data_IF_942441367335
#
_entry.id   IF_942441367335
#
_cell.length_a   1.000
_cell.length_b   1.000
_cell.length_c   1.000
_cell.angle_alpha   90.00
_cell.angle_beta   90.00
_cell.angle_gamma   90.00
#
_symmetry.space_group_name_H-M   'P 1'
#
loop_
_entity.id
_entity.type
_entity.pdbx_description
1 polymer ?
#
# COMPACT_ATOMS: atom_id res chain seq x y z
N UNK A 1 -79.41 9.15 27.38
CA UNK A 1 -79.85 8.21 27.90
C UNK A 1 -80.17 7.52 26.54
N UNK A 2 -79.60 6.07 27.37
CA UNK A 2 -79.49 5.01 26.16
C UNK A 2 -78.32 4.86 24.78
N UNK A 3 -76.96 4.33 25.15
CA UNK A 3 -76.09 4.01 24.26
C UNK A 3 -74.77 4.13 25.30
N UNK A 4 -74.64 3.83 26.11
CA UNK A 4 -73.30 4.05 27.02
C UNK A 4 -73.07 2.56 27.86
N UNK A 5 -73.60 1.73 27.55
CA UNK A 5 -74.06 0.41 28.61
C UNK A 5 -73.86 -0.83 28.26
N UNK A 6 -73.36 -1.09 27.07
CA UNK A 6 -73.00 -2.27 26.07
C UNK A 6 -71.72 -2.30 25.87
N UNK A 7 -70.84 -1.78 25.58
CA UNK A 7 -69.56 -1.54 25.40
C UNK A 7 -67.97 -1.97 26.58
N UNK A 8 -69.02 -2.52 28.16
CA UNK A 8 -68.20 -2.91 28.90
C UNK A 8 -68.41 -4.60 29.04
N UNK A 9 -68.59 -5.44 28.50
CA UNK A 9 -68.66 -6.60 28.17
C UNK A 9 -67.48 -7.17 27.25
N UNK A 10 -66.83 -6.89 26.43
CA UNK A 10 -65.73 -7.55 25.67
C UNK A 10 -64.92 -6.93 25.28
N UNK A 11 -63.93 -7.56 26.42
CA UNK A 11 -62.65 -6.99 26.23
C UNK A 11 -61.77 -6.88 24.99
N UNK A 12 -61.55 -5.53 24.69
CA UNK A 12 -60.43 -5.32 23.51
C UNK A 12 -59.82 -3.89 24.11
N UNK A 13 -58.73 -3.95 24.26
CA UNK A 13 -57.56 -3.00 24.41
C UNK A 13 -57.20 -2.71 22.95
N UNK A 14 -56.72 -1.43 22.55
CA UNK A 14 -56.74 -0.93 21.33
C UNK A 14 -54.80 -0.48 21.64
N UNK A 15 -54.08 -1.51 21.12
CA UNK A 15 -52.28 -1.10 20.63
C UNK A 15 -51.72 -0.09 21.28
N UNK A 16 -50.87 -0.51 21.96
CA UNK A 16 -49.47 0.22 22.58
C UNK A 16 -48.70 0.16 21.37
N UNK A 17 -48.42 0.73 20.95
CA UNK A 17 -47.29 1.19 19.35
C UNK A 17 -46.15 0.80 20.61
N UNK A 18 -45.48 -0.39 20.06
CA UNK A 18 -44.09 -0.77 20.64
C UNK A 18 -43.08 -0.13 19.32
N UNK A 19 -42.28 0.87 19.60
CA UNK A 19 -41.23 1.65 18.81
C UNK A 19 -40.18 0.42 18.43
N UNK A 20 -40.07 0.20 17.22
CA UNK A 20 -39.12 -0.75 17.30
C UNK A 20 -37.25 -0.43 17.67
N UNK A 21 -36.54 -1.11 18.75
CA UNK A 21 -35.42 -0.73 19.25
C UNK A 21 -34.35 -0.55 18.32
N UNK A 22 -34.15 0.63 17.53
CA UNK A 22 -32.72 0.88 17.12
C UNK A 22 -31.66 0.69 17.90
N UNK A 23 -31.46 -0.83 17.68
CA UNK A 23 -29.92 -1.64 18.30
C UNK A 23 -29.21 -1.82 17.67
N UNK A 24 -29.30 -1.79 16.06
CA UNK A 24 -27.92 -2.10 15.27
C UNK A 24 -27.31 -1.32 15.73
N UNK A 25 -25.58 -1.70 16.04
CA UNK A 25 -24.37 -0.74 15.95
C UNK A 25 -24.14 -1.55 14.83
N UNK A 26 -24.09 0.02 13.59
CA UNK A 26 -23.43 -0.68 12.21
C UNK A 26 -21.95 -1.07 12.79
N UNK A 27 -21.59 -2.00 12.29
CA UNK A 27 -20.35 -2.47 12.39
C UNK A 27 -19.57 -1.59 12.12
N UNK A 28 -18.49 -0.85 12.52
CA UNK A 28 -17.23 0.31 12.02
C UNK A 28 -16.51 -0.71 11.09
N UNK A 29 -16.64 -0.08 9.94
CA UNK A 29 -15.46 -0.21 8.51
C UNK A 29 -14.52 -0.54 9.26
N UNK A 30 -13.73 -1.90 8.96
CA UNK A 30 -11.99 -2.08 9.47
C UNK A 30 -11.48 -1.15 9.57
N UNK A 31 -10.64 -0.40 10.76
CA UNK A 31 -10.15 0.88 10.80
C UNK A 31 -8.41 0.33 10.17
N UNK A 32 -8.24 0.82 8.89
CA UNK A 32 -6.92 0.68 8.49
C UNK A 32 -6.33 0.97 9.28
N UNK A 33 -4.94 0.52 9.65
CA UNK A 33 -4.10 0.76 10.46
C UNK A 33 -2.54 1.50 9.81
N UNK A 34 -3.45 2.40 8.99
CA UNK A 34 -2.59 3.29 7.93
C UNK A 34 -0.94 4.45 8.66
N UNK A 35 -1.12 3.95 9.87
CA UNK A 35 -0.10 4.83 10.75
C UNK A 35 -0.29 6.53 10.53
N UNK A 36 0.72 7.13 11.07
CA UNK A 36 0.76 8.69 10.91
C UNK A 36 1.79 8.95 10.08
N UNK A 37 1.22 10.12 9.01
CA UNK A 37 2.54 10.83 8.30
C UNK A 37 4.01 11.41 9.00
N UNK A 38 5.23 11.36 9.23
CA UNK A 38 6.08 11.82 9.54
C UNK A 38 7.04 12.43 9.07
N UNK A 39 7.51 13.42 8.72
CA UNK A 39 8.51 14.21 7.29
C UNK A 39 9.67 14.44 8.24
N UNK A 40 10.91 13.79 8.79
CA UNK A 40 11.98 13.67 8.97
C UNK A 40 13.26 14.09 8.30
N UNK A 41 13.59 15.47 8.50
CA UNK A 41 14.96 15.97 7.34
C UNK A 41 16.35 15.50 7.92
N UNK A 42 17.06 15.81 6.83
CA UNK A 42 17.95 15.00 6.94
C UNK A 42 19.23 15.18 8.08
N UNK A 43 19.23 16.26 9.24
CA UNK A 43 19.49 16.73 10.55
C UNK A 43 18.85 15.85 11.29
N UNK A 44 17.78 14.70 11.51
CA UNK A 44 17.41 13.75 12.53
C UNK A 44 17.95 12.42 11.91
N UNK A 45 17.66 12.12 10.42
CA UNK A 45 17.72 10.79 10.13
C UNK A 45 19.24 10.62 9.88
N UNK A 46 19.99 11.50 9.61
CA UNK A 46 21.15 11.42 9.03
C UNK A 46 21.83 10.49 8.01
N UNK A 47 21.10 10.58 7.01
CA UNK A 47 21.06 9.83 5.61
C UNK A 47 22.55 10.63 4.86
N UNK A 48 23.52 10.02 4.48
CA UNK A 48 24.16 10.30 3.77
C UNK A 48 23.98 10.25 2.12
N UNK A 49 23.69 11.88 1.71
CA UNK A 49 23.34 11.82 0.28
C UNK A 49 24.17 11.01 -0.79
N UNK A 50 25.77 11.19 -0.66
CA UNK A 50 26.84 10.69 -1.54
C UNK A 50 26.39 8.73 -1.31
N UNK A 51 26.04 8.16 -0.36
CA UNK A 51 25.17 6.97 -0.34
C UNK A 51 24.32 6.61 -1.53
N UNK A 52 23.90 7.63 -1.81
CA UNK A 52 22.47 7.55 -2.37
C UNK A 52 23.23 6.77 -4.28
N UNK A 53 22.34 5.84 -4.86
CA UNK A 53 22.94 5.73 -6.61
C UNK A 53 22.21 7.00 -7.42
N UNK A 54 22.95 7.16 -7.94
CA UNK A 54 22.52 8.47 -8.41
C UNK A 54 21.38 8.04 -9.83
N UNK A 55 21.54 6.37 -10.17
CA UNK A 55 20.42 6.10 -10.83
C UNK A 55 18.98 5.85 -10.47
N UNK A 56 18.97 5.86 -9.29
CA UNK A 56 17.84 5.92 -8.28
C UNK A 56 17.22 6.99 -8.03
N UNK A 57 18.62 8.33 -7.50
CA UNK A 57 17.83 9.46 -8.00
C UNK A 57 17.29 9.89 -9.08
N UNK A 58 17.80 9.58 -9.95
CA UNK A 58 17.52 10.16 -12.17
C UNK A 58 16.13 9.67 -11.93
N UNK A 59 15.72 8.31 -11.18
CA UNK A 59 14.29 7.62 -11.64
C UNK A 59 13.18 8.52 -11.11
N UNK A 60 13.84 9.02 -9.55
CA UNK A 60 12.56 9.94 -8.35
C UNK A 60 12.69 11.06 -9.45
N UNK A 61 13.37 11.64 -9.85
CA UNK A 61 13.29 12.82 -10.46
C UNK A 61 12.78 12.71 -11.60
N UNK A 62 13.16 12.30 -12.46
CA UNK A 62 12.28 11.88 -13.87
C UNK A 62 11.18 11.91 -13.26
N UNK A 63 10.49 10.90 -12.46
CA UNK A 63 8.73 10.87 -11.89
C UNK A 63 8.33 11.86 -11.26
N UNK A 64 9.15 12.45 -10.59
CA UNK A 64 8.70 14.14 -9.85
C UNK A 64 8.37 15.17 -11.07
N UNK A 65 9.27 15.29 -11.97
CA UNK A 65 9.48 16.15 -12.92
C UNK A 65 8.12 15.95 -13.88
N UNK A 66 7.50 14.67 -14.34
CA UNK A 66 5.89 14.28 -14.76
C UNK A 66 4.95 14.37 -13.85
N UNK A 67 5.53 14.92 -12.43
CA UNK A 67 4.35 15.58 -11.49
C UNK A 67 3.59 14.34 -10.96
N UNK A 68 4.38 13.34 -10.94
CA UNK A 68 4.07 11.73 -10.13
C UNK A 68 4.49 11.84 -8.31
N UNK A 69 4.52 11.32 -7.48
CA UNK A 69 5.02 11.39 -6.11
C UNK A 69 6.00 10.18 -6.16
N UNK A 70 7.29 10.20 -6.21
CA UNK A 70 7.94 9.02 -6.02
C UNK A 70 9.38 9.32 -4.95
N UNK A 71 9.21 7.86 -4.60
CA UNK A 71 10.69 8.15 -3.68
C UNK A 71 11.32 6.58 -3.44
N UNK A 72 12.38 6.78 -3.03
CA UNK A 72 13.38 5.39 -2.50
C UNK A 72 13.04 5.07 -1.65
N UNK A 73 12.68 3.77 -1.75
CA UNK A 73 11.91 2.57 -0.59
C UNK A 73 12.60 1.41 0.21
N UNK A 74 12.33 1.09 1.18
CA UNK A 74 13.08 -0.73 1.47
C UNK A 74 13.91 -0.66 2.47
N UNK A 75 14.44 -1.90 1.73
CA UNK A 75 15.65 -1.73 2.50
C UNK A 75 17.00 -1.15 2.11
N UNK A 76 16.99 -0.26 1.33
CA UNK A 76 17.79 1.10 0.82
C UNK A 76 17.63 1.83 1.96
N UNK A 77 16.63 2.48 2.16
CA UNK A 77 16.87 3.48 3.36
C UNK A 77 17.03 2.89 4.54
N UNK A 78 16.44 2.22 4.82
CA UNK A 78 16.83 1.34 6.26
C UNK A 78 18.31 1.31 6.30
N UNK A 79 19.04 1.03 5.27
CA UNK A 79 20.86 0.56 5.21
C UNK A 79 21.23 1.91 5.54
N UNK A 80 21.09 3.30 4.96
CA UNK A 80 21.02 4.44 4.70
C UNK A 80 21.28 4.97 5.87
N UNK A 81 20.00 4.78 6.38
CA UNK A 81 19.91 5.44 8.07
C UNK A 81 20.99 4.78 9.06
N UNK A 82 21.20 3.38 8.59
CA UNK A 82 22.33 2.95 9.45
C UNK A 82 23.97 3.23 8.98
N UNK A 83 24.34 3.85 7.89
CA UNK A 83 25.50 4.63 7.18
C UNK A 83 26.08 2.82 6.78
N UNK A 84 24.92 2.36 6.27
CA UNK A 84 25.48 1.28 5.17
C UNK A 84 25.18 1.64 3.92
N UNK A 85 26.06 1.07 3.24
CA UNK A 85 25.82 0.78 1.59
C UNK A 85 24.99 -0.40 0.97
N UNK A 86 23.60 0.42 0.58
CA UNK A 86 22.20 -0.45 -0.26
C UNK A 86 23.03 -1.41 -0.56
N UNK A 87 22.28 -2.66 -0.92
CA UNK A 87 22.64 -3.45 -2.43
C UNK A 87 22.14 -3.16 -3.40
N UNK A 88 20.58 -2.71 -3.43
CA UNK A 88 19.93 -2.54 -4.14
C UNK A 88 18.85 -1.68 -3.49
N UNK A 89 18.59 -0.58 -5.15
CA UNK A 89 17.75 0.31 -4.55
C UNK A 89 16.21 0.54 -5.42
N UNK A 90 15.42 0.49 -4.65
CA UNK A 90 14.23 0.20 -5.29
C UNK A 90 13.07 1.76 -5.04
N UNK A 91 12.54 2.08 -6.10
CA UNK A 91 12.00 3.31 -6.27
C UNK A 91 10.07 3.36 -6.00
N UNK A 92 8.90 3.95 -5.34
CA UNK A 92 8.19 3.75 -5.20
C UNK A 92 7.59 5.21 -5.58
N UNK A 93 5.70 4.83 -6.39
CA UNK A 93 5.49 6.07 -6.81
C UNK A 93 3.86 5.79 -6.97
N UNK A 94 3.57 7.28 -7.05
CA UNK A 94 1.78 7.10 -7.28
C UNK A 94 1.22 6.71 -9.28
N UNK A 95 2.45 6.37 -9.55
CA UNK A 95 2.37 6.38 -11.44
C UNK A 95 2.15 5.03 -11.62
N UNK A 96 1.12 4.35 -12.07
CA UNK A 96 0.58 3.18 -12.48
C UNK A 96 1.71 2.83 -13.49
N UNK A 97 2.47 1.13 -13.89
CA UNK A 97 3.31 0.73 -14.98
C UNK A 97 3.37 1.04 -15.95
N UNK A 98 2.07 1.35 -16.65
CA UNK A 98 2.07 1.63 -18.11
C UNK A 98 2.35 2.93 -18.12
N UNK A 99 2.29 4.28 -16.87
CA UNK A 99 2.65 5.74 -16.94
C UNK A 99 4.31 5.14 -16.78
N UNK A 100 4.64 4.66 -15.24
CA UNK A 100 6.03 4.69 -15.04
C UNK A 100 6.54 4.35 -16.74
N UNK A 101 6.58 3.26 -17.57
CA UNK A 101 7.18 2.70 -18.77
C UNK A 101 7.03 4.01 -20.03
N UNK A 102 5.73 4.68 -19.78
CA UNK A 102 5.93 5.85 -20.65
C UNK A 102 6.92 6.91 -20.58
N UNK A 103 7.56 6.92 -19.41
CA UNK A 103 8.88 7.93 -19.09
C UNK A 103 9.91 7.48 -19.08
N UNK A 104 10.37 6.88 -19.63
CA UNK A 104 11.66 5.43 -19.88
C UNK A 104 11.63 5.16 -21.32
N UNK A 105 12.78 5.20 -22.08
CA UNK A 105 12.64 4.32 -23.02
C UNK A 105 13.30 3.02 -23.06
N UNK A 106 14.24 2.70 -21.57
CA UNK A 106 13.76 1.41 -21.67
C UNK A 106 13.49 0.77 -20.13
N UNK A 107 12.13 1.10 -20.25
CA UNK A 107 11.62 0.50 -18.85
C UNK A 107 10.68 -1.61 -19.48
N UNK A 108 10.94 -2.20 -18.70
CA UNK A 108 9.84 -3.08 -18.72
C UNK A 108 8.97 -3.30 -17.76
N UNK A 109 7.52 -3.76 -18.00
CA UNK A 109 6.76 -4.22 -16.54
C UNK A 109 7.19 -5.81 -16.45
N UNK A 110 7.42 -5.46 -15.30
CA UNK A 110 7.82 -7.45 -15.18
C UNK A 110 7.13 -7.95 -13.97
N UNK A 111 6.17 -9.45 -14.50
CA UNK A 111 5.54 -9.95 -13.86
C UNK A 111 4.11 -9.71 -14.34
N UNK A 112 3.30 -10.85 -13.54
CA UNK A 112 1.84 -10.45 -13.52
C UNK A 112 1.04 -10.13 -12.25
N UNK A 113 1.95 -10.84 -11.52
CA UNK A 113 0.96 -10.77 -10.13
C UNK A 113 1.36 -9.34 -9.22
N UNK A 114 2.42 -9.03 -9.27
CA UNK A 114 3.07 -7.82 -8.90
C UNK A 114 3.19 -6.79 -9.86
N UNK A 115 3.33 -6.72 -10.98
CA UNK A 115 3.79 -5.66 -12.11
C UNK A 115 4.44 -4.52 -11.36
N UNK A 116 5.95 -4.97 -11.45
CA UNK A 116 6.94 -3.70 -11.19
C UNK A 116 7.76 -3.42 -12.81
N UNK A 117 8.46 -2.37 -12.54
CA UNK A 117 8.57 -2.27 -13.74
C UNK A 117 9.96 -1.70 -13.72
N UNK A 118 11.04 -2.75 -14.51
CA UNK A 118 12.17 -2.54 -14.51
C UNK A 118 12.68 -1.28 -15.05
N UNK A 119 13.72 -0.03 -14.72
CA UNK A 119 14.37 0.56 -15.51
C UNK A 119 15.62 0.95 -15.36
N UNK A 120 16.37 -0.21 -16.78
CA UNK A 120 17.50 -0.44 -17.36
C UNK A 120 18.25 0.39 -17.28
N UNK A 121 19.63 0.58 -16.83
CA UNK A 121 20.79 1.79 -17.02
C UNK A 121 22.42 0.86 -18.20
N UNK A 122 23.19 1.06 -18.52
CA UNK A 122 24.23 0.46 -18.92
C UNK A 122 23.70 -0.52 -20.56
N UNK A 123 24.73 -0.66 -21.10
CA UNK A 123 24.27 -1.87 -22.45
C UNK A 123 24.88 -2.95 -22.21
N UNK A 124 24.72 -4.18 -22.78
CA UNK A 124 24.81 -5.37 -23.09
C UNK A 124 24.64 -6.27 -21.66
N UNK A 125 25.73 -6.85 -21.44
CA UNK A 125 25.71 -7.70 -20.37
C UNK A 125 25.97 -6.95 -18.85
N UNK A 126 26.46 -5.59 -19.39
CA UNK A 126 26.91 -5.56 -17.39
C UNK A 126 25.33 -3.82 -17.78
N UNK A 127 24.51 -4.81 -17.30
CA UNK A 127 23.06 -3.58 -17.40
C UNK A 127 22.90 -3.44 -16.16
N UNK A 128 22.49 -2.36 -14.85
CA UNK A 128 21.71 -2.00 -13.83
C UNK A 128 20.24 -1.87 -13.84
N UNK A 129 19.74 -2.21 -12.74
CA UNK A 129 18.46 -2.20 -12.88
C UNK A 129 17.83 -1.53 -11.85
N UNK A 130 16.86 -0.51 -11.75
CA UNK A 130 16.44 0.38 -10.74
C UNK A 130 14.70 -0.48 -10.75
N UNK A 131 13.91 -1.07 -9.43
CA UNK A 131 13.26 -1.94 -9.72
C UNK A 131 11.58 0.13 -9.11
N UNK A 132 11.05 -0.17 -10.14
CA UNK A 132 9.85 0.94 -9.67
C UNK A 132 8.55 0.04 -10.00
N UNK A 133 8.00 0.63 -8.33
CA UNK A 133 6.95 0.13 -7.82
C UNK A 133 5.53 0.56 -7.56
N UNK A 134 4.83 0.94 -8.13
CA UNK A 134 3.63 1.83 -7.56
C UNK A 134 3.06 1.41 -6.30
N UNK A 135 2.50 2.69 -5.58
CA UNK A 135 1.92 2.05 -4.25
C UNK A 135 0.82 1.67 -4.53
N UNK A 136 0.51 0.25 -3.46
CA UNK A 136 -0.83 -0.52 -3.64
C UNK A 136 -2.10 -0.27 -2.40
N UNK A 137 -2.74 0.18 -2.51
CA UNK A 137 -4.18 -0.16 -1.71
C UNK A 137 -3.68 -1.36 -0.44
N UNK A 138 -4.34 -1.15 0.61
CA UNK A 138 -4.76 -1.76 1.31
C UNK A 138 -5.88 -2.59 1.48
N UNK A 139 -5.53 -3.56 1.06
CA UNK A 139 -6.87 -4.73 0.83
C UNK A 139 -7.35 -5.89 2.22
N UNK A 140 -8.34 -5.31 2.77
CA UNK A 140 -8.01 -6.29 3.71
C UNK A 140 -8.03 -7.79 3.51
N UNK A 141 -7.50 -9.05 4.30
CA UNK A 141 -7.67 -10.12 3.36
C UNK A 141 -8.80 -10.90 3.32
N UNK A 142 -9.64 -10.38 3.75
CA UNK A 142 -10.97 -11.20 3.82
C UNK A 142 -11.66 -10.63 2.17
N UNK A 143 -10.86 -9.67 1.44
CA UNK A 143 -11.58 -8.73 0.49
C UNK A 143 -11.30 -9.51 -1.09
N UNK A 144 -10.07 -10.43 -0.38
CA UNK A 144 -9.42 -11.17 -1.74
C UNK A 144 -10.37 -12.23 -2.52
N UNK A 145 -10.40 -12.24 -3.66
CA UNK A 145 -11.21 -13.48 -4.66
C UNK A 145 -10.25 -14.55 -4.15
N UNK A 146 -11.43 -15.21 -3.92
CA UNK A 146 -10.64 -16.55 -3.97
C UNK A 146 -10.73 -17.20 -5.27
N UNK A 147 -9.47 -17.56 -5.92
CA UNK A 147 -9.82 -19.09 -6.84
C UNK A 147 -9.35 -20.13 -6.71
N UNK A 148 -9.73 -21.63 -6.86
CA UNK A 148 -9.35 -23.00 -6.65
C UNK A 148 -8.40 -22.84 -8.18
N UNK A 149 -7.01 -23.02 -8.36
CA UNK A 149 -5.96 -22.92 -8.81
C UNK A 149 -4.75 -22.32 -8.75
N UNK A 150 -4.05 -21.94 -9.35
CA UNK A 150 -2.49 -22.04 -9.72
C UNK A 150 -2.64 -20.67 -10.75
N UNK A 151 -1.48 -19.73 -10.67
CA UNK A 151 -1.30 -18.93 -11.53
C UNK A 151 -1.06 -19.64 -12.98
N UNK A 152 -0.77 -20.27 -13.33
CA UNK A 152 -0.41 -21.25 -14.50
C UNK A 152 -2.04 -21.86 -15.00
N UNK A 153 -3.21 -22.20 -14.32
CA UNK A 153 -4.18 -22.85 -14.91
C UNK A 153 -5.26 -22.33 -14.81
N UNK A 154 -4.92 -21.20 -13.78
CA UNK A 154 -6.62 -20.01 -14.13
C UNK A 154 -6.08 -18.67 -15.19
N UNK A 155 -5.01 -18.89 -16.24
CA UNK A 155 -4.84 -16.95 -16.96
C UNK A 155 -5.95 -16.89 -17.02
N UNK A 156 -6.67 -17.16 -17.55
CA UNK A 156 -7.88 -16.70 -18.44
C UNK A 156 -9.23 -16.44 -17.13
N UNK A 157 -9.04 -16.95 -16.83
CA UNK A 157 -10.35 -16.37 -15.03
C UNK A 157 -9.51 -15.44 -14.48
N UNK A 158 -8.21 -15.46 -14.29
CA UNK A 158 -7.32 -14.23 -13.85
C UNK A 158 -7.03 -12.82 -15.05
N UNK A 159 -7.42 -13.20 -15.72
CA UNK A 159 -7.52 -12.03 -16.96
C UNK A 159 -7.89 -10.36 -16.68
N UNK A 160 -8.64 -10.24 -16.21
CA UNK A 160 -9.72 -9.44 -15.93
C UNK A 160 -9.59 -9.23 -14.15
N UNK A 161 -8.49 -9.48 -13.28
CA UNK A 161 -8.80 -9.38 -12.07
C UNK A 161 -7.68 -8.68 -11.43
N UNK A 162 -7.70 -7.81 -10.47
CA UNK A 162 -6.89 -6.88 -9.74
C UNK A 162 -6.18 -7.60 -8.46
N UNK A 163 -7.10 -7.98 -7.89
CA UNK A 163 -6.00 -8.86 -6.51
C UNK A 163 -7.22 -10.25 -6.56
N UNK A 164 -6.49 -11.43 -6.00
CA UNK A 164 -6.57 -12.56 -6.17
C UNK A 164 -5.67 -12.99 -5.40
N UNK A 165 -6.09 -14.13 -4.48
CA UNK A 165 -5.65 -15.27 -3.62
C UNK A 165 -5.48 -16.61 -4.16
N UNK A 166 -5.20 -17.53 -3.78
CA UNK A 166 -5.34 -19.32 -3.98
C UNK A 166 -5.95 -20.02 -2.42
N UNK A 167 -6.01 -21.09 -2.57
CA UNK A 167 -6.80 -21.12 -1.25
C UNK A 167 -5.78 -21.35 -0.24
N UNK A 168 -4.71 -21.37 -0.51
CA UNK A 168 -3.27 -21.26 0.69
C UNK A 168 -3.48 -19.72 1.44
N UNK A 169 -4.24 -18.98 0.76
CA UNK A 169 -3.86 -17.44 0.94
C UNK A 169 -2.52 -16.76 0.18
N UNK A 170 -1.64 -17.47 -0.53
CA UNK A 170 -0.97 -17.03 -1.27
C UNK A 170 -1.18 -16.12 -2.45
N UNK A 171 -1.05 -14.78 -2.70
CA UNK A 171 -1.26 -13.59 -3.65
C UNK A 171 -0.56 -14.56 -5.28
N UNK A 172 -1.49 -14.31 -5.80
CA UNK A 172 -1.84 -14.80 -6.71
C UNK A 172 -1.83 -13.07 -8.06
N UNK A 173 -2.51 -12.05 -7.60
CA UNK A 173 -2.75 -10.77 -8.13
C UNK A 173 -2.79 -9.78 -7.36
N UNK A 174 -1.91 -8.56 -7.24
CA UNK A 174 -1.70 -7.64 -5.95
C UNK A 174 -2.31 -6.19 -6.69
N UNK A 175 -2.40 -5.82 -7.90
CA UNK A 175 -2.80 -4.21 -9.03
C UNK A 175 -3.63 -3.90 -8.53
N UNK A 176 -3.81 -3.38 -7.10
CA UNK A 176 -4.84 -2.35 -6.43
C UNK A 176 -3.51 -1.23 -6.39
N UNK A 177 -4.31 -0.09 -6.89
CA UNK A 177 -3.46 1.07 -6.25
C UNK A 177 -4.07 1.37 -5.61
N UNK A 178 -3.15 2.53 -4.86
CA UNK A 178 -3.50 3.60 -3.48
C UNK A 178 -2.60 4.43 -2.96
N UNK A 179 -3.27 4.81 -2.18
CA UNK A 179 -2.22 6.05 -1.75
C UNK A 179 -0.88 5.71 -0.78
N UNK A 180 -0.10 6.74 -0.68
CA UNK A 180 1.29 6.15 0.06
C UNK A 180 1.19 5.51 1.37
N UNK A 181 0.45 6.24 2.40
CA UNK A 181 -0.15 5.72 3.30
C UNK A 181 -0.66 3.93 3.93
N UNK A 182 -1.39 3.57 2.50
CA UNK A 182 -1.99 2.45 2.31
C UNK A 182 -0.72 1.47 1.58
N UNK A 183 0.14 1.94 1.14
CA UNK A 183 1.53 1.31 0.76
C UNK A 183 2.12 0.84 2.30
N UNK A 184 2.41 1.91 2.81
CA UNK A 184 3.26 2.04 3.97
C UNK A 184 2.84 0.84 4.86
N UNK A 185 1.44 0.71 4.93
CA UNK A 185 0.59 -0.25 5.58
C UNK A 185 0.69 -1.86 5.56
N UNK A 186 0.67 -1.92 4.42
CA UNK A 186 0.82 -3.55 3.90
C UNK A 186 2.20 -3.56 4.42
N UNK A 187 3.27 -3.05 4.22
CA UNK A 187 4.97 -3.55 4.61
C UNK A 187 5.07 -4.53 5.67
N UNK A 188 5.75 -5.45 5.02
CA UNK A 188 6.50 -6.81 6.34
C UNK A 188 6.88 -6.01 7.78
N UNK A 189 7.72 -4.86 7.96
CA UNK A 189 8.14 -4.49 8.81
C UNK A 189 8.41 -2.90 8.71
N UNK A 190 8.22 -2.16 9.90
CA UNK A 190 8.26 -0.99 10.22
C UNK A 190 9.52 -0.47 9.39
N UNK A 191 10.70 -0.54 9.47
CA UNK A 191 12.25 -0.44 9.10
C UNK A 191 12.28 -0.73 7.72
N UNK A 192 11.02 -1.42 7.13
CA UNK A 192 11.22 -1.34 5.49
C UNK A 192 9.97 -0.75 4.81
N UNK A 193 9.25 0.60 5.40
CA UNK A 193 7.82 1.51 5.35
C UNK A 193 8.32 2.62 5.43
N UNK A 194 9.45 3.07 5.23
CA UNK A 194 9.73 4.54 5.08
C UNK A 194 10.78 4.71 3.79
N UNK A 195 9.92 6.06 3.48
CA UNK A 195 10.22 6.07 2.34
C UNK A 195 11.06 7.53 1.99
N UNK A 196 11.98 7.71 1.46
CA UNK A 196 13.40 9.26 0.70
C UNK A 196 13.02 9.99 -0.35
N UNK A 197 13.01 10.61 -0.34
CA UNK A 197 12.89 11.63 -1.06
C UNK A 197 14.67 12.23 -1.32
N UNK A 198 15.01 11.64 -2.07
CA UNK A 198 16.71 12.09 -2.81
C UNK A 198 17.04 14.09 -3.13
N UNK A 199 15.76 14.38 -3.59
CA UNK A 199 15.54 16.01 -3.65
C UNK A 199 15.26 16.70 -2.86
N UNK A 200 14.15 16.47 -1.85
CA UNK A 200 14.32 17.49 -0.41
C UNK A 200 14.85 16.81 0.61
N UNK A 201 15.43 15.47 0.47
CA UNK A 201 16.23 15.11 1.65
C UNK A 201 15.55 14.61 2.85
N UNK A 202 13.89 14.34 2.79
CA UNK A 202 13.18 14.00 3.72
C UNK A 202 13.05 12.75 3.50
N UNK A 203 12.82 11.94 4.96
CA UNK A 203 12.36 10.74 4.75
C UNK A 203 11.18 10.45 5.61
N UNK A 204 10.00 10.42 4.57
CA UNK A 204 9.11 10.04 5.34
C UNK A 204 8.61 8.42 5.95
N UNK A 205 8.46 8.74 7.28
CA UNK A 205 8.11 7.27 8.34
C UNK A 205 6.35 7.26 8.66
N UNK A 206 5.66 6.45 8.48
CA UNK A 206 4.19 6.50 9.21
C UNK A 206 4.44 5.61 10.10
N UNK A 207 4.77 5.00 10.58
CA UNK A 207 4.87 4.09 11.63
C UNK A 207 6.40 3.36 12.67
N UNK A 208 7.12 4.66 12.76
CA UNK A 208 8.45 4.50 13.19
C UNK A 208 9.79 3.39 13.46
N UNK A 209 9.71 3.22 11.78
CA UNK A 209 10.67 2.57 11.28
C UNK A 209 12.15 3.28 11.05
N UNK A 210 12.40 4.39 11.51
CA UNK A 210 13.28 5.41 11.88
C UNK A 210 14.13 4.75 13.38
N UNK A 211 13.23 4.87 14.19
CA UNK A 211 13.15 4.52 15.53
C UNK A 211 13.80 3.26 15.44
N UNK A 212 12.47 2.14 14.95
CA UNK A 212 13.13 0.67 14.74
C UNK A 212 14.29 0.30 14.24
N UNK A 213 15.02 1.06 13.23
CA UNK A 213 16.22 0.71 12.83
C UNK A 213 17.32 1.28 13.39
N UNK A 214 17.21 2.57 13.95
CA UNK A 214 18.37 2.74 15.21
C UNK A 214 18.66 1.97 16.11
N UNK A 215 17.18 1.18 16.86
CA UNK A 215 17.32 0.68 17.76
C UNK A 215 17.40 -0.91 17.48
N UNK A 216 18.06 -1.24 16.37
CA UNK A 216 17.61 -2.49 15.91
C UNK A 216 17.13 -3.53 16.11
N UNK A 217 15.45 -3.00 16.06
CA UNK A 217 14.35 -4.17 15.95
C UNK A 217 13.39 -4.41 15.15
N UNK A 218 12.75 -5.58 14.46
CA UNK A 218 11.67 -5.55 13.69
C UNK A 218 11.01 -5.44 14.39
N UNK A 219 9.39 -4.83 13.75
CA UNK A 219 8.10 -4.80 14.48
C UNK A 219 7.51 -4.86 12.84
N UNK A 220 6.55 -5.68 13.20
CA UNK A 220 5.72 -5.99 12.08
C UNK A 220 4.39 -4.78 12.16
#
# INVERSE_FOLDING_TARGET
MIKSFIDKILGKDPAKKRSPASGGRAAKAPRIPVGKRVDVPQSEHGIDPSLVDDRARRVVETLQDAGYEAYIVGGAVRDLILGHRPKDFDVATNATPEQVKSLFRRAFIIGRRFRIVHVVYGRGRENEVIEVSTFRAYLDATAAEQVTGNEKTSRKELADKSHVVDASGRVLRDNVWGPQDQDAARRDFTVNAMYYDPHTGVVVDYHGGIKDAKKRVLRM
#
